data_IF_157580354877
#
_entry.id   IF_157580354877
#
_cell.length_a   1.000
_cell.length_b   1.000
_cell.length_c   1.000
_cell.angle_alpha   90.00
_cell.angle_beta   90.00
_cell.angle_gamma   90.00
#
_symmetry.space_group_name_H-M   'P 1'
#
loop_
_entity.id
_entity.type
_entity.pdbx_description
1 polymer ?
#
# COMPACT_ATOMS: atom_id res chain seq x y z
N UNK A 1 -3.37 -5.38 -7.96
CA UNK A 1 -2.01 -5.39 -8.49
C UNK A 1 -0.85 -5.99 -7.94
N UNK A 2 -0.11 -6.36 -8.84
CA UNK A 2 0.77 -7.77 -8.57
C UNK A 2 1.59 -6.90 -7.65
N UNK A 3 2.02 -7.65 -6.43
CA UNK A 3 3.07 -7.04 -4.92
C UNK A 3 4.53 -7.15 -6.10
N UNK A 4 4.76 -8.55 -7.02
CA UNK A 4 6.21 -8.54 -7.30
C UNK A 4 6.52 -10.08 -6.57
N UNK A 5 5.82 -10.65 -5.71
CA UNK A 5 5.95 -11.98 -4.98
C UNK A 5 4.87 -12.81 -5.32
N UNK A 6 6.05 -13.71 -6.24
CA UNK A 6 5.36 -14.92 -6.71
C UNK A 6 4.07 -15.90 -6.39
N UNK A 7 4.24 -16.30 -4.51
CA UNK A 7 3.54 -16.73 -3.83
C UNK A 7 2.08 -16.22 -2.78
N UNK A 8 2.62 -14.50 -3.24
CA UNK A 8 1.81 -13.57 -2.50
C UNK A 8 0.79 -13.06 -3.25
N UNK A 9 1.14 -12.99 -5.09
CA UNK A 9 0.30 -13.10 -5.48
C UNK A 9 -0.76 -14.08 -6.27
N UNK A 10 -0.84 -14.89 -5.61
CA UNK A 10 -1.68 -16.13 -5.41
C UNK A 10 -2.84 -15.90 -4.36
N UNK A 11 -2.75 -15.13 -4.05
CA UNK A 11 -3.39 -14.43 -2.90
C UNK A 11 -4.56 -13.37 -2.90
N UNK A 12 -5.19 -13.06 -4.19
CA UNK A 12 -5.88 -11.86 -4.23
C UNK A 12 -6.81 -11.96 -3.65
N UNK A 13 -7.13 -10.26 -3.37
CA UNK A 13 -8.86 -10.68 -3.57
C UNK A 13 -9.17 -10.92 -4.38
N UNK A 14 -10.77 -12.02 -4.19
CA UNK A 14 -11.32 -12.95 -5.07
C UNK A 14 -12.21 -12.20 -5.93
N UNK A 15 -12.59 -11.00 -5.92
CA UNK A 15 -13.49 -10.19 -6.12
C UNK A 15 -13.01 -8.84 -6.68
N UNK A 16 -11.83 -8.64 -6.79
CA UNK A 16 -10.89 -7.98 -7.03
C UNK A 16 -11.36 -6.62 -8.59
N UNK A 17 -12.16 -7.48 -9.61
CA UNK A 17 -12.85 -7.05 -10.94
C UNK A 17 -14.24 -6.01 -9.89
N UNK A 18 -14.50 -6.64 -9.36
CA UNK A 18 -15.82 -5.80 -8.46
C UNK A 18 -15.79 -4.97 -8.16
N UNK A 19 -14.64 -5.13 -7.10
CA UNK A 19 -14.28 -3.68 -6.49
C UNK A 19 -13.68 -2.60 -7.27
N UNK A 20 -12.97 -3.15 -8.06
CA UNK A 20 -12.38 -2.43 -8.74
C UNK A 20 -13.27 -1.40 -9.61
N UNK A 21 -14.55 -1.68 -10.51
CA UNK A 21 -15.65 -1.09 -10.88
C UNK A 21 -16.23 -0.52 -10.16
N UNK A 22 -16.23 -0.74 -8.93
CA UNK A 22 -16.63 0.02 -7.92
C UNK A 22 -16.35 1.74 -8.08
N UNK A 23 -14.82 1.55 -8.06
CA UNK A 23 -13.40 2.34 -7.82
C UNK A 23 -14.16 3.15 -8.78
N UNK A 24 -14.14 2.48 -10.02
CA UNK A 24 -13.72 3.25 -11.25
C UNK A 24 -15.22 4.08 -11.60
N UNK A 25 -16.35 3.71 -11.11
CA UNK A 25 -17.47 4.38 -11.14
C UNK A 25 -17.31 5.80 -10.57
N UNK A 26 -16.91 6.16 -9.31
CA UNK A 26 -17.01 7.12 -8.24
C UNK A 26 -15.55 7.54 -8.63
N UNK A 27 -15.57 9.12 -9.21
CA UNK A 27 -14.71 10.08 -9.36
C UNK A 27 -14.42 10.24 -8.07
N UNK A 28 -15.00 10.76 -6.70
CA UNK A 28 -14.41 10.79 -6.07
C UNK A 28 -13.74 10.32 -5.02
N UNK A 29 -13.13 8.56 -5.26
CA UNK A 29 -12.33 8.21 -4.92
C UNK A 29 -11.04 8.51 -5.47
N UNK A 30 -9.70 8.46 -4.56
CA UNK A 30 -8.59 9.35 -4.92
C UNK A 30 -7.93 8.13 -3.96
N UNK A 31 -8.12 7.37 -3.21
CA UNK A 31 -6.99 6.36 -2.37
C UNK A 31 -8.01 5.16 -2.25
N UNK A 32 -7.30 4.09 -1.98
CA UNK A 32 -6.91 2.89 -1.57
C UNK A 32 -6.07 2.30 -0.47
N UNK A 33 -6.26 2.29 0.48
CA UNK A 33 -5.24 1.71 1.05
C UNK A 33 -5.71 0.29 1.62
N UNK A 34 -4.97 -0.50 2.08
CA UNK A 34 -4.55 -2.01 2.41
C UNK A 34 -3.36 -2.53 3.07
N UNK A 35 -3.87 -3.58 3.55
CA UNK A 35 -2.69 -4.31 4.46
C UNK A 35 -2.68 -5.67 4.18
N UNK A 36 -2.89 -6.94 4.93
CA UNK A 36 -2.00 -8.12 4.02
C UNK A 36 -1.02 -8.46 3.76
N UNK A 37 -0.18 -7.58 3.03
CA UNK A 37 1.14 -8.24 1.85
C UNK A 37 2.75 -7.63 2.85
N UNK A 38 2.21 -6.80 4.16
CA UNK A 38 3.13 -6.65 5.01
C UNK A 38 4.38 -6.35 4.29
N UNK A 39 4.06 -5.34 3.12
CA UNK A 39 4.37 -4.65 2.19
C UNK A 39 4.89 -2.73 2.12
N UNK A 40 5.54 -1.68 2.15
CA UNK A 40 5.13 -0.58 2.01
C UNK A 40 5.25 -0.80 0.01
N UNK A 41 3.98 -0.81 -0.22
CA UNK A 41 3.54 -0.76 -1.62
C UNK A 41 2.95 1.16 -1.94
N UNK A 42 2.97 0.76 -2.82
CA UNK A 42 2.70 2.27 -4.01
C UNK A 42 2.01 2.22 -5.43
N UNK A 43 0.52 2.18 -5.90
CA UNK A 43 0.67 2.28 -7.53
C UNK A 43 -0.59 3.48 -7.60
N UNK A 44 -0.31 3.82 -8.97
CA UNK A 44 -0.92 5.02 -9.20
C UNK A 44 -1.82 4.34 -10.29
N UNK A 45 -3.11 4.03 -10.19
CA UNK A 45 -3.89 3.44 -11.27
C UNK A 45 -4.46 4.31 -11.82
N UNK A 46 -4.89 4.34 -13.42
CA UNK A 46 -5.67 5.11 -14.31
C UNK A 46 -6.67 4.65 -14.82
N UNK A 47 -7.94 4.37 -14.47
CA UNK A 47 -8.95 3.44 -15.11
C UNK A 47 -9.54 3.79 -17.01
N UNK A 48 -9.29 4.76 -16.57
CA UNK A 48 -10.06 5.35 -18.28
C UNK A 48 -9.34 7.14 -18.59
N UNK A 49 -9.22 7.23 -19.49
CA UNK A 49 -8.83 8.56 -20.18
C UNK A 49 -9.82 9.63 -19.69
N UNK A 50 -9.16 10.65 -19.16
CA UNK A 50 -10.28 11.75 -18.50
C UNK A 50 -10.30 11.79 -16.89
N UNK A 51 -10.39 10.11 -16.44
CA UNK A 51 -10.70 10.41 -14.87
C UNK A 51 -9.23 10.57 -13.83
N UNK A 52 -10.04 10.59 -12.76
CA UNK A 52 -8.94 10.81 -11.61
C UNK A 52 -8.24 9.48 -11.25
N UNK A 53 -6.94 9.93 -11.56
CA UNK A 53 -5.94 8.90 -10.92
C UNK A 53 -5.90 8.54 -9.23
N UNK A 54 -6.14 7.15 -9.42
CA UNK A 54 -6.40 6.42 -7.76
C UNK A 54 -4.92 5.48 -7.32
N UNK A 55 -4.84 6.61 -6.68
CA UNK A 55 -3.34 5.85 -5.79
C UNK A 55 -4.03 4.48 -4.66
N UNK A 56 -2.98 4.01 -4.56
CA UNK A 56 -3.36 2.02 -3.87
C UNK A 56 -1.97 2.22 -3.10
N UNK A 57 -1.88 2.04 -1.90
CA UNK A 57 -1.16 2.01 -0.97
C UNK A 57 -1.36 0.45 -0.02
N UNK A 58 -0.17 0.12 0.02
CA UNK A 58 -0.08 -1.22 0.68
C UNK A 58 0.92 -0.36 2.00
N UNK A 59 0.25 -0.82 3.60
CA UNK A 59 1.26 -0.83 4.92
C UNK A 59 2.54 -1.32 5.01
N UNK A 60 3.47 -1.21 5.53
CA UNK A 60 4.45 -2.15 6.02
C UNK A 60 3.60 -3.06 7.42
N UNK A 61 3.69 -3.98 7.79
CA UNK A 61 3.65 -4.87 9.03
C UNK A 61 4.37 -3.91 10.35
N UNK A 62 3.38 -3.94 11.01
CA UNK A 62 4.34 -3.66 12.88
C UNK A 62 5.04 -5.03 13.35
N UNK A 63 5.52 -5.80 12.36
CA UNK A 63 6.39 -6.99 13.01
C UNK A 63 6.85 -7.72 11.68
N UNK A 64 6.91 -8.72 10.92
CA UNK A 64 7.18 -9.60 9.95
C UNK A 64 6.89 -8.76 8.71
N UNK A 65 7.96 -8.46 8.26
CA UNK A 65 8.30 -7.97 6.75
C UNK A 65 7.63 -8.94 5.25
N UNK A 66 7.14 -8.97 4.78
CA UNK A 66 7.33 -9.29 3.24
C UNK A 66 7.64 -8.59 2.70
N UNK A 67 8.74 -9.30 1.86
CA UNK A 67 9.66 -8.61 0.76
C UNK A 67 9.92 -8.81 -0.42
N UNK A 68 10.38 -8.46 -1.27
CA UNK A 68 11.04 -9.26 -3.03
C UNK A 68 12.81 -8.90 -2.25
N UNK A 69 13.84 -10.11 -3.29
CA UNK A 69 14.36 -10.41 -3.58
C UNK A 69 15.37 -9.15 -3.43
N UNK A 70 15.02 -8.34 -4.39
CA UNK A 70 15.92 -6.95 -4.22
C UNK A 70 15.76 -6.26 -2.77
N UNK A 71 14.88 -6.64 -2.19
CA UNK A 71 15.21 -5.25 -0.91
C UNK A 71 16.38 -5.13 0.01
N UNK A 72 16.08 -3.62 0.23
CA UNK A 72 17.27 -3.18 1.61
C UNK A 72 16.75 -4.03 2.79
N UNK A 73 17.92 -3.62 3.74
CA UNK A 73 18.14 -3.60 5.05
C UNK A 73 17.05 -3.05 5.80
N UNK A 74 16.60 -2.25 5.27
CA UNK A 74 15.78 -1.04 6.19
C UNK A 74 13.94 -1.15 5.27
N UNK A 75 14.05 -2.01 4.50
CA UNK A 75 12.55 -2.80 4.07
C UNK A 75 12.33 -3.59 4.94
N UNK A 76 12.90 -4.53 5.43
CA UNK A 76 12.92 -5.57 6.57
C UNK A 76 12.24 -5.30 8.46
N UNK A 77 12.68 -3.82 8.29
CA UNK A 77 12.22 -2.91 9.42
C UNK A 77 11.00 -3.23 10.14
N UNK A 78 10.43 -3.38 10.90
CA UNK A 78 8.08 -3.16 11.32
C UNK A 78 8.53 -1.61 11.10
N UNK A 79 7.00 -1.28 10.26
CA UNK A 79 6.81 -0.18 10.20
C UNK A 79 4.90 0.46 9.86
N UNK A 80 4.84 1.43 9.82
CA UNK A 80 3.29 2.16 9.67
C UNK A 80 3.42 2.89 8.17
N UNK A 81 2.02 3.47 8.26
CA UNK A 81 2.00 4.50 6.98
C UNK A 81 1.27 5.45 7.96
N UNK A 82 2.25 6.82 7.54
CA UNK A 82 1.28 7.95 8.00
C UNK A 82 0.84 8.37 6.60
N UNK A 83 -0.24 9.27 6.61
CA UNK A 83 -1.40 9.46 6.04
C UNK A 83 -1.72 11.02 6.44
N UNK A 84 -1.86 11.93 5.46
CA UNK A 84 -2.11 13.44 6.00
C UNK A 84 -3.41 13.17 4.38
N UNK A 85 -4.65 13.74 4.86
CA UNK A 85 -5.39 14.51 4.26
C UNK A 85 -5.81 16.19 4.26
N UNK A 86 -5.57 16.18 2.89
CA UNK A 86 -5.48 17.62 2.89
C UNK A 86 -7.25 18.64 2.26
N UNK A 87 -7.20 19.61 2.76
CA UNK A 87 -8.87 20.30 2.61
C UNK A 87 -9.18 20.50 0.38
N UNK A 88 -8.12 20.23 -0.15
CA UNK A 88 -7.97 20.39 -1.26
C UNK A 88 -8.38 18.99 -1.80
N UNK A 89 -8.48 17.82 -1.01
CA UNK A 89 -8.89 16.60 -1.34
C UNK A 89 -7.37 15.75 -2.34
N UNK A 90 -6.50 16.21 -1.80
CA UNK A 90 -4.68 15.56 -2.16
C UNK A 90 -5.00 15.13 -0.99
N UNK A 91 -3.53 14.15 -1.11
CA UNK A 91 -2.93 13.38 -0.07
C UNK A 91 -1.13 13.10 0.13
N UNK A 92 -1.20 13.32 1.35
CA UNK A 92 0.14 12.28 1.61
C UNK A 92 0.20 11.60 2.11
N UNK A 93 1.26 10.95 1.93
CA UNK A 93 1.74 9.65 3.04
C UNK A 93 3.40 9.49 2.80
N UNK A 94 4.19 9.17 3.77
CA UNK A 94 4.83 8.41 4.52
C UNK A 94 4.91 7.05 5.20
N UNK A 95 5.56 5.91 4.48
CA UNK A 95 5.95 4.98 5.55
C UNK A 95 7.22 5.02 6.73
N UNK A 96 6.99 5.29 7.95
CA UNK A 96 7.94 5.10 8.92
C UNK A 96 8.50 4.07 9.22
N UNK A 97 9.59 3.63 9.39
CA UNK A 97 10.18 2.38 10.17
C UNK A 97 10.50 2.45 11.35
N UNK A 98 10.34 1.68 11.78
CA UNK A 98 10.37 1.39 13.39
C UNK A 98 11.97 0.87 14.07
N UNK A 99 12.43 1.09 14.61
CA UNK A 99 13.77 0.91 14.67
C UNK A 99 13.71 0.32 16.74
N UNK A 100 14.23 -1.41 16.32
CA UNK A 100 14.38 -1.55 17.96
C UNK A 100 15.28 -0.72 18.77
N UNK A 101 14.11 -0.60 19.72
CA UNK A 101 15.44 0.04 21.02
C UNK A 101 15.34 -1.21 21.69
N UNK A 102 16.79 -1.13 21.81
CA UNK A 102 17.52 -1.84 23.13
C UNK A 102 16.72 -1.83 24.09
N UNK A 103 16.33 -3.04 24.73
CA UNK A 103 15.78 -3.32 25.95
C UNK A 103 16.85 -2.91 26.77
N UNK A 104 17.30 -1.97 27.80
CA UNK A 104 18.63 -2.22 28.74
C UNK A 104 18.67 -2.82 29.88
N UNK A 105 19.68 -3.80 30.11
CA UNK A 105 19.74 -4.91 30.34
C UNK A 105 18.99 -4.72 32.29
#
# INVERSE_FOLDING_TARGET
>A
MPTGIDWLDQMPVLNATDFLAIVDTFPQVRLVLFGHIHQAFAHHRLAQPGQPTVAFYGCPSTCLQVTPAIATPHCHLPGFRLLSLLADGSHRTQVQRVHSVPIPP
#
